data_IF_668042992051
#
_entry.id   IF_668042992051
#
_cell.length_a   1.000
_cell.length_b   1.000
_cell.length_c   1.000
_cell.angle_alpha   90.00
_cell.angle_beta   90.00
_cell.angle_gamma   90.00
#
_symmetry.space_group_name_H-M   'P 1'
#
loop_
_entity.id
_entity.type
_entity.pdbx_description
1 polymer ?
#
# COMPACT_ATOMS: atom_id res chain seq x y z
N UNK A 1 -6.01 -16.51 -15.29
CA UNK A 1 -7.38 -16.70 -14.36
C UNK A 1 -7.08 -16.13 -12.96
N UNK A 2 -7.78 -15.66 -11.96
CA UNK A 2 -7.22 -15.01 -10.69
C UNK A 2 -6.74 -16.54 -9.74
N UNK A 3 -7.74 -17.90 -10.48
CA UNK A 3 -6.80 -19.25 -10.17
C UNK A 3 -5.72 -19.38 -10.01
N UNK A 4 -4.76 -18.69 -11.35
CA UNK A 4 -3.56 -19.45 -11.10
C UNK A 4 -2.73 -18.66 -10.29
N UNK A 5 -3.48 -17.29 -9.92
CA UNK A 5 -2.32 -16.91 -9.01
C UNK A 5 -2.47 -16.66 -7.34
N UNK A 6 -3.47 -18.30 -6.97
CA UNK A 6 -3.27 -18.75 -5.84
C UNK A 6 -2.83 -19.96 -5.96
N UNK A 7 -2.20 -20.32 -6.65
CA UNK A 7 -1.22 -21.51 -6.76
C UNK A 7 0.09 -20.76 -6.18
N UNK A 8 0.45 -21.60 -5.08
CA UNK A 8 2.01 -21.06 -5.15
C UNK A 8 3.06 -22.16 -4.63
N UNK A 9 4.24 -21.97 -5.03
CA UNK A 9 4.95 -23.25 -4.15
C UNK A 9 5.97 -22.75 -2.87
N UNK A 10 5.41 -23.59 -1.93
CA UNK A 10 6.31 -23.28 -0.80
C UNK A 10 7.47 -24.37 -0.37
N UNK A 11 8.73 -23.99 0.05
CA UNK A 11 9.54 -24.97 0.36
C UNK A 11 9.65 -25.04 1.36
N UNK A 12 9.81 -26.25 2.13
CA UNK A 12 9.92 -26.47 3.76
C UNK A 12 11.23 -26.89 3.95
N UNK A 13 12.53 -26.20 4.78
CA UNK A 13 13.66 -27.24 5.02
C UNK A 13 13.83 -26.69 6.12
N UNK A 14 14.34 -28.32 6.71
CA UNK A 14 14.83 -28.13 8.16
C UNK A 14 15.27 -29.76 8.83
N UNK A 15 15.63 -29.57 10.07
CA UNK A 15 15.51 -30.47 11.11
C UNK A 15 13.98 -31.11 11.56
N UNK A 16 13.73 -32.66 11.03
CA UNK A 16 12.03 -32.93 11.24
C UNK A 16 11.59 -32.88 10.16
N UNK A 17 12.05 -32.21 8.71
CA UNK A 17 10.80 -32.22 7.75
C UNK A 17 11.41 -33.36 6.41
N UNK A 18 10.87 -34.28 6.13
CA UNK A 18 10.90 -35.36 5.12
C UNK A 18 11.32 -34.68 4.07
N UNK A 19 12.62 -35.49 3.25
CA UNK A 19 12.79 -35.05 2.52
C UNK A 19 12.36 -35.54 0.61
N UNK A 20 12.67 -34.92 0.31
CA UNK A 20 11.92 -35.41 -1.59
C UNK A 20 10.20 -35.17 -1.52
N UNK A 21 9.49 -34.90 -0.64
CA UNK A 21 8.12 -35.21 -0.52
C UNK A 21 7.36 -33.67 -0.89
N UNK A 22 6.11 -34.13 -1.92
CA UNK A 22 5.81 -33.12 -2.82
C UNK A 22 4.22 -33.57 -2.42
N UNK A 23 3.60 -32.41 -1.44
CA UNK A 23 2.44 -32.65 -1.45
C UNK A 23 1.35 -31.02 -1.80
N UNK A 24 0.11 -31.23 -2.15
CA UNK A 24 -0.73 -30.43 -2.37
C UNK A 24 -1.56 -29.53 -1.11
N UNK A 25 -1.98 -28.84 -0.71
CA UNK A 25 -2.56 -28.07 -0.06
C UNK A 25 -2.54 -26.93 0.44
N UNK A 26 -3.50 -25.63 1.14
CA UNK A 26 -3.70 -24.88 1.06
C UNK A 26 -2.47 -23.76 1.77
N UNK A 27 -2.44 -22.60 1.32
CA UNK A 27 -1.49 -21.62 2.30
C UNK A 27 -1.84 -21.50 3.52
N UNK A 28 -2.98 -21.84 3.97
CA UNK A 28 -3.50 -21.63 5.30
C UNK A 28 -2.82 -22.66 6.13
N UNK A 29 -2.65 -23.55 5.71
CA UNK A 29 -1.70 -24.74 6.08
C UNK A 29 -0.31 -25.15 6.61
N UNK A 30 0.61 -24.30 5.92
CA UNK A 30 1.44 -23.65 5.93
C UNK A 30 1.71 -22.67 7.18
N UNK A 31 0.85 -21.61 7.49
CA UNK A 31 0.43 -21.16 9.23
C UNK A 31 0.39 -21.92 10.02
N UNK A 32 -0.19 -23.10 9.89
CA UNK A 32 -0.69 -23.84 10.98
C UNK A 32 0.90 -24.99 11.39
N UNK A 33 1.87 -24.94 10.45
CA UNK A 33 2.88 -25.65 11.57
C UNK A 33 3.65 -24.65 12.17
N UNK A 34 3.54 -23.56 12.43
CA UNK A 34 4.21 -22.25 13.14
C UNK A 34 3.53 -23.05 14.67
N UNK A 35 2.70 -22.61 14.83
CA UNK A 35 2.22 -23.28 15.92
C UNK A 35 2.52 -24.92 16.73
N UNK A 36 2.22 -25.27 15.81
CA UNK A 36 3.06 -26.98 15.90
C UNK A 36 4.09 -26.90 15.97
N UNK A 37 5.18 -26.44 15.35
CA UNK A 37 6.70 -26.79 15.73
C UNK A 37 7.05 -25.82 17.15
N UNK A 38 6.37 -24.61 17.56
CA UNK A 38 6.59 -23.96 18.09
C UNK A 38 6.05 -24.57 19.80
N UNK A 39 5.10 -25.51 19.66
CA UNK A 39 4.06 -25.78 20.65
C UNK A 39 3.00 -24.27 21.24
N UNK A 40 2.91 -23.77 20.50
CA UNK A 40 1.86 -22.63 20.89
C UNK A 40 0.02 -22.79 20.57
N UNK A 41 -0.34 -22.36 21.09
CA UNK A 41 -1.96 -22.53 21.10
C UNK A 41 -2.45 -22.12 19.68
N UNK A 42 -2.87 -23.02 18.69
CA UNK A 42 -3.33 -22.32 17.93
C UNK A 42 -4.54 -21.15 17.96
N UNK A 43 -4.17 -20.34 17.07
CA UNK A 43 -4.95 -18.85 16.94
C UNK A 43 -6.35 -19.01 16.57
N UNK A 44 -7.62 -18.96 17.07
CA UNK A 44 -8.78 -19.10 16.45
C UNK A 44 -9.12 -18.56 15.13
N UNK A 45 -8.42 -17.14 14.44
CA UNK A 45 -8.22 -17.20 13.20
C UNK A 45 -7.87 -18.09 12.03
N UNK A 46 -6.60 -19.25 12.62
CA UNK A 46 -5.94 -19.94 11.68
C UNK A 46 -6.79 -21.15 11.87
N UNK A 47 -7.18 -21.21 10.44
CA UNK A 47 -8.19 -22.93 10.12
C UNK A 47 -7.08 -23.61 8.48
N UNK A 48 -5.77 -23.76 9.34
CA UNK A 48 -4.87 -24.54 8.36
C UNK A 48 -5.36 -25.96 8.95
N UNK A 49 -4.93 -26.85 8.12
CA UNK A 49 -4.36 -28.32 8.40
C UNK A 49 -2.82 -28.67 8.54
N UNK A 50 -2.48 -28.80 9.78
CA UNK A 50 -1.01 -29.54 9.57
C UNK A 50 -0.57 -30.44 8.86
N UNK A 51 0.28 -30.22 8.07
CA UNK A 51 0.57 -31.02 6.95
C UNK A 51 1.42 -31.96 7.30
N UNK A 52 1.25 -33.09 8.20
CA UNK A 52 1.63 -33.89 9.25
C UNK A 52 2.46 -34.70 8.15
N UNK A 53 2.49 -35.10 7.36
CA UNK A 53 2.52 -35.69 5.81
C UNK A 53 4.21 -35.02 5.71
N UNK A 54 4.14 -34.12 5.69
CA UNK A 54 5.58 -33.17 5.45
C UNK A 54 6.46 -32.97 6.73
N UNK A 55 6.39 -33.53 7.58
CA UNK A 55 6.95 -33.74 8.84
C UNK A 55 7.51 -35.54 9.29
N UNK A 56 8.83 -35.38 9.79
CA UNK A 56 9.11 -36.71 10.25
C UNK A 56 9.08 -37.06 12.24
N UNK A 57 7.92 -37.35 12.16
CA UNK A 57 7.07 -37.79 13.47
C UNK A 57 7.85 -39.00 14.19
N UNK A 58 7.43 -38.82 15.02
CA UNK A 58 7.46 -40.06 16.22
C UNK A 58 6.21 -41.01 15.94
N UNK A 59 6.49 -42.46 16.12
CA UNK A 59 5.41 -43.12 16.51
C UNK A 59 3.93 -42.75 17.39
N UNK A 60 3.02 -42.10 16.88
CA UNK A 60 1.40 -41.60 18.04
C UNK A 60 2.27 -40.36 17.75
N UNK A 61 2.96 -39.34 17.31
CA UNK A 61 2.64 -38.03 17.40
C UNK A 61 2.08 -37.62 16.26
N UNK A 62 1.70 -38.40 15.23
CA UNK A 62 1.07 -38.13 14.04
C UNK A 62 -0.82 -37.88 15.03
N UNK A 63 -1.02 -38.52 15.44
CA UNK A 63 -2.12 -39.33 15.59
C UNK A 63 -2.65 -37.96 17.08
N UNK A 64 -1.60 -37.59 17.71
CA UNK A 64 -1.84 -37.02 18.58
C UNK A 64 -2.03 -35.10 18.36
N UNK A 65 -1.21 -35.01 17.11
CA UNK A 65 -1.29 -33.85 16.30
C UNK A 65 -2.46 -33.68 15.75
N UNK A 66 -2.38 -34.26 15.29
CA UNK A 66 -4.29 -34.87 14.21
C UNK A 66 -5.65 -34.54 15.33
N UNK A 67 -5.21 -34.92 16.09
CA UNK A 67 -6.54 -34.73 17.19
C UNK A 67 -6.32 -33.63 17.89
N UNK A 68 -5.24 -32.90 17.80
CA UNK A 68 -5.20 -31.38 18.56
C UNK A 68 -5.69 -30.72 17.85
N UNK A 69 -5.06 -30.34 16.11
CA UNK A 69 -5.50 -29.69 15.32
C UNK A 69 -6.73 -29.93 15.45
N UNK A 70 -7.61 -31.27 15.28
CA UNK A 70 -8.83 -31.25 15.10
C UNK A 70 -10.19 -30.53 16.04
N UNK A 71 -9.05 -30.88 17.34
CA UNK A 71 -10.28 -30.24 18.57
C UNK A 71 -10.15 -28.89 18.20
N UNK A 72 -9.20 -27.87 17.72
CA UNK A 72 -9.12 -26.25 17.28
C UNK A 72 -10.18 -26.06 16.51
N UNK A 73 -10.17 -26.80 15.58
CA UNK A 73 -11.12 -27.01 14.11
C UNK A 73 -12.36 -26.92 14.59
N UNK A 74 -13.16 -27.83 16.05
CA UNK A 74 -13.81 -27.62 16.53
C UNK A 74 -14.34 -26.38 17.30
N UNK A 75 -13.46 -26.30 17.88
CA UNK A 75 -13.64 -25.02 18.92
C UNK A 75 -13.60 -24.01 18.30
N UNK A 76 -12.96 -23.75 17.06
CA UNK A 76 -13.48 -22.36 16.26
C UNK A 76 -14.74 -22.71 15.35
N UNK A 77 -15.12 -23.56 14.91
CA UNK A 77 -16.55 -23.68 13.97
C UNK A 77 -17.44 -23.22 15.59
N UNK A 78 -17.42 -23.87 16.39
CA UNK A 78 -18.23 -23.23 17.06
C UNK A 78 -18.24 -21.66 17.30
N UNK A 79 -16.69 -21.38 17.72
CA UNK A 79 -16.56 -19.61 18.02
C UNK A 79 -17.59 -18.98 17.13
N UNK A 80 -17.25 -19.48 15.70
CA UNK A 80 -17.42 -18.78 14.24
C UNK A 80 -18.90 -19.48 14.13
N UNK A 81 -19.78 -20.18 14.79
CA UNK A 81 -21.35 -20.33 14.21
C UNK A 81 -21.06 -20.69 13.15
N UNK A 82 -19.96 -21.97 12.32
CA UNK A 82 -20.30 -22.80 10.90
C UNK A 82 -21.27 -23.45 11.01
N UNK A 83 -22.31 -22.59 10.26
CA UNK A 83 -23.54 -23.70 9.91
C UNK A 83 -22.88 -24.69 8.07
N UNK A 84 -22.98 -25.91 8.27
CA UNK A 84 -22.84 -26.92 7.11
C UNK A 84 -23.87 -27.49 6.70
N UNK A 85 -24.83 -27.41 7.36
CA UNK A 85 -26.11 -28.27 7.25
C UNK A 85 -26.31 -29.20 7.45
N UNK A 86 -25.32 -30.29 8.28
CA UNK A 86 -25.12 -30.88 8.96
C UNK A 86 -24.97 -31.00 10.67
N UNK A 87 -24.50 -32.06 11.20
CA UNK A 87 -24.86 -32.26 13.04
C UNK A 87 -24.17 -31.04 13.55
N UNK A 88 -23.91 -30.71 14.71
CA UNK A 88 -22.37 -30.38 15.19
C UNK A 88 -21.38 -31.14 15.20
N UNK A 89 -20.25 -30.20 14.44
CA UNK A 89 -19.02 -31.34 14.67
C UNK A 89 -18.42 -31.42 16.37
N UNK A 90 -18.03 -33.24 16.43
CA UNK A 90 -17.39 -33.58 17.45
C UNK A 90 -15.94 -33.66 17.58
N UNK A 91 -15.30 -33.24 18.46
CA UNK A 91 -13.88 -33.63 18.57
C UNK A 91 -13.21 -35.26 19.19
N UNK A 92 -14.40 -36.11 18.84
CA UNK A 92 -14.20 -37.43 18.62
C UNK A 92 -14.04 -37.85 17.09
N UNK A 93 -14.62 -37.33 16.60
CA UNK A 93 -14.73 -38.11 14.91
C UNK A 93 -14.03 -36.85 14.01
N UNK A 94 -13.02 -37.10 13.55
CA UNK A 94 -12.23 -36.23 12.25
C UNK A 94 -12.84 -36.21 11.28
N UNK A 95 -13.22 -35.24 10.58
CA UNK A 95 -13.85 -34.98 9.37
C UNK A 95 -13.80 -33.61 8.76
N UNK A 96 -11.87 -33.66 8.34
CA UNK A 96 -11.68 -32.63 7.50
C UNK A 96 -12.33 -31.75 6.61
N UNK A 97 -13.18 -32.67 5.63
CA UNK A 97 -14.10 -32.22 4.60
C UNK A 97 -15.23 -31.12 5.01
N UNK A 98 -15.35 -31.73 6.12
CA UNK A 98 -16.82 -30.81 6.36
C UNK A 98 -16.12 -29.09 6.88
N UNK A 99 -14.45 -29.04 7.09
CA UNK A 99 -14.12 -27.66 7.34
C UNK A 99 -12.79 -26.91 6.55
N UNK A 100 -12.72 -27.64 5.62
CA UNK A 100 -12.14 -27.36 4.49
C UNK A 100 -12.49 -26.11 3.08
N UNK A 101 -13.89 -25.47 3.83
CA UNK A 101 -14.32 -24.91 3.25
C UNK A 101 -13.41 -23.58 2.34
N UNK A 102 -13.28 -22.73 1.79
CA UNK A 102 -12.35 -21.21 2.13
C UNK A 102 -13.71 -20.19 2.41
N UNK A 103 -14.55 -20.73 3.08
CA UNK A 103 -15.40 -19.55 3.56
C UNK A 103 -15.32 -18.87 4.94
N UNK A 104 -15.19 -17.37 4.58
CA UNK A 104 -14.11 -16.65 5.56
C UNK A 104 -14.99 -16.70 7.08
N UNK A 105 -14.23 -16.60 7.85
CA UNK A 105 -14.75 -16.70 9.93
C UNK A 105 -15.09 -15.80 10.13
N UNK A 106 -16.16 -14.98 9.42
CA UNK A 106 -16.62 -14.06 9.84
C UNK A 106 -17.73 -14.12 10.21
N UNK A 107 -17.59 -13.97 12.04
CA UNK A 107 -18.89 -14.03 12.79
C UNK A 107 -20.05 -12.63 12.01
N UNK A 108 -21.27 -13.45 12.00
CA UNK A 108 -22.07 -12.12 11.58
C UNK A 108 -22.34 -10.55 12.50
N UNK A 109 -22.15 -11.61 13.84
CA UNK A 109 -21.66 -10.12 14.91
C UNK A 109 -20.73 -9.14 14.32
N UNK A 110 -19.32 -9.75 13.91
CA UNK A 110 -18.28 -8.79 14.11
C UNK A 110 -18.33 -8.26 12.60
N UNK A 111 -19.06 -8.70 11.94
CA UNK A 111 -19.65 -7.92 10.48
C UNK A 111 -20.66 -6.72 10.99
N UNK A 112 -21.28 -7.04 11.66
CA UNK A 112 -22.45 -6.06 12.06
C UNK A 112 -22.39 -4.89 12.98
N UNK A 113 -20.64 -5.24 13.47
CA UNK A 113 -20.11 -4.43 14.75
C UNK A 113 -19.77 -3.61 14.01
N UNK A 114 -18.41 -4.21 12.64
CA UNK A 114 -17.90 -3.39 11.98
C UNK A 114 -18.97 -2.63 11.24
N UNK A 115 -19.32 -3.10 10.37
CA UNK A 115 -20.62 -2.08 9.83
C UNK A 115 -21.53 -0.81 10.52
N UNK A 116 -21.92 -0.95 11.58
CA UNK A 116 -21.75 0.09 12.74
C UNK A 116 -20.94 1.00 12.55
N UNK A 117 -19.78 0.37 13.18
CA UNK A 117 -18.51 1.31 13.37
C UNK A 117 -17.88 2.34 12.15
N UNK A 118 -18.45 1.39 10.82
CA UNK A 118 -18.35 2.09 9.45
C UNK A 118 -19.86 3.36 9.67
N UNK A 119 -20.68 3.05 9.94
CA UNK A 119 -22.15 4.13 10.12
C UNK A 119 -21.68 5.01 10.26
N UNK A 120 -21.07 5.05 11.81
CA UNK A 120 -20.62 6.20 13.07
C UNK A 120 -19.50 6.99 12.49
N UNK A 121 -18.48 5.98 12.33
CA UNK A 121 -17.30 7.22 11.35
C UNK A 121 -17.92 8.06 9.96
N UNK A 122 -18.71 7.21 9.57
CA UNK A 122 -18.90 8.35 7.98
C UNK A 122 -20.22 9.47 8.55
N UNK A 123 -21.33 8.90 9.26
CA UNK A 123 -21.86 9.92 10.17
C UNK A 123 -21.30 10.92 10.69
N UNK A 124 -20.20 10.78 11.62
CA UNK A 124 -19.79 11.84 12.20
C UNK A 124 -18.50 12.55 11.45
N UNK A 125 -18.30 12.23 10.68
CA UNK A 125 -17.57 12.86 9.61
C UNK A 125 -18.38 13.82 8.30
N UNK A 126 -18.63 13.21 7.80
CA UNK A 126 -20.07 13.99 7.05
C UNK A 126 -20.43 14.94 7.84
N UNK A 127 -20.84 14.94 9.38
CA UNK A 127 -21.61 15.57 10.30
C UNK A 127 -20.75 17.32 10.62
N UNK A 128 -19.60 16.60 10.67
CA UNK A 128 -18.50 17.64 11.38
C UNK A 128 -18.17 18.47 10.02
N UNK A 129 -18.01 18.07 8.70
CA UNK A 129 -17.93 18.91 7.23
C UNK A 129 -19.23 19.67 6.83
N UNK A 130 -20.44 19.13 7.25
CA UNK A 130 -21.25 19.88 6.87
C UNK A 130 -21.53 20.85 7.88
N UNK A 131 -20.82 20.43 9.20
CA UNK A 131 -21.15 22.38 10.33
C UNK A 131 -19.52 23.00 9.73
N UNK A 132 -18.96 22.55 9.46
CA UNK A 132 -17.49 23.33 9.05
C UNK A 132 -17.84 23.89 7.54
N UNK A 133 -18.37 23.66 7.07
CA UNK A 133 -18.34 24.23 5.17
C UNK A 133 -19.79 24.45 4.85
N UNK A 134 -20.87 24.02 5.43
CA UNK A 134 -22.40 23.87 4.90
C UNK A 134 -22.36 23.41 3.36
N UNK A 135 -22.12 22.04 3.81
CA UNK A 135 -22.12 21.06 2.70
C UNK A 135 -23.05 20.61 2.20
N UNK A 136 -24.28 20.80 2.48
CA UNK A 136 -25.71 20.39 1.99
C UNK A 136 -26.06 18.95 2.06
N UNK A 137 -26.46 18.49 1.69
CA UNK A 137 -27.25 16.80 1.18
C UNK A 137 -26.08 16.30 0.80
N UNK A 138 -25.48 16.73 -0.37
CA UNK A 138 -24.40 16.12 -0.99
C UNK A 138 -22.82 14.97 -0.59
N UNK A 139 -22.57 15.82 0.46
CA UNK A 139 -21.63 15.13 1.50
C UNK A 139 -22.59 14.17 2.21
N UNK A 140 -23.50 13.87 2.68
CA UNK A 140 -24.19 12.51 3.02
C UNK A 140 -24.58 12.06 2.47
N UNK A 141 -25.16 11.77 0.86
CA UNK A 141 -25.11 11.12 -0.22
C UNK A 141 -23.65 10.70 -0.41
N UNK A 142 -22.55 11.59 -0.58
CA UNK A 142 -21.63 11.04 -1.02
C UNK A 142 -20.94 10.13 0.39
N UNK A 143 -20.98 10.59 1.33
CA UNK A 143 -20.74 9.15 2.72
C UNK A 143 -21.74 8.28 2.46
N UNK A 144 -22.79 8.42 2.19
CA UNK A 144 -23.87 7.30 2.00
C UNK A 144 -23.66 6.22 0.83
N UNK A 145 -23.00 6.97 0.17
CA UNK A 145 -22.45 5.89 -1.56
C UNK A 145 -21.12 5.56 -1.14
N UNK A 146 -20.02 6.47 -0.20
CA UNK A 146 -18.84 5.37 0.01
C UNK A 146 -19.42 4.02 1.20
N UNK A 147 -20.15 4.42 2.21
CA UNK A 147 -20.38 3.11 2.98
C UNK A 147 -21.07 2.17 1.99
N UNK A 148 -22.02 2.40 1.00
CA UNK A 148 -22.63 1.20 0.19
C UNK A 148 -22.02 0.25 -0.55
N UNK A 149 -20.73 0.86 -1.19
CA UNK A 149 -19.55 0.96 -1.73
C UNK A 149 -18.80 0.28 -0.82
N UNK A 150 -18.46 0.18 1.03
CA UNK A 150 -17.70 -0.14 1.51
C UNK A 150 -18.62 -1.70 2.17
N UNK A 151 -19.49 -1.84 2.17
CA UNK A 151 -20.18 -2.67 2.53
C UNK A 151 -20.19 -4.02 1.57
N UNK A 152 -20.52 -3.82 0.41
CA UNK A 152 -20.63 -4.07 -1.04
C UNK A 152 -19.25 -4.82 -1.14
N UNK A 153 -18.40 -4.27 -1.03
CA UNK A 153 -16.59 -4.37 -1.63
C UNK A 153 -16.57 -4.87 -0.26
N UNK A 154 -16.71 -5.40 1.02
CA UNK A 154 -16.92 -6.33 2.32
C UNK A 154 -17.23 -7.78 1.75
N UNK A 155 -18.22 -7.42 1.52
CA UNK A 155 -19.09 -8.41 1.09
C UNK A 155 -18.50 -9.06 -0.70
N UNK A 156 -18.19 -8.62 -1.31
CA UNK A 156 -17.35 -9.02 -2.42
C UNK A 156 -16.23 -9.74 -1.90
N UNK A 157 -15.32 -9.59 -0.66
CA UNK A 157 -13.59 -10.05 -0.63
C UNK A 157 -13.73 -11.58 -1.15
N UNK A 158 -15.12 -12.33 -0.99
CA UNK A 158 -15.16 -13.96 -1.27
C UNK A 158 -15.17 -13.94 -2.79
N UNK A 159 -15.61 -13.14 -3.78
CA UNK A 159 -15.62 -13.05 -5.18
C UNK A 159 -14.25 -12.37 -5.65
N UNK A 160 -14.47 -11.09 -5.62
CA UNK A 160 -12.70 -10.53 -5.32
C UNK A 160 -11.75 -9.56 -4.85
N UNK A 161 -10.74 -9.58 -3.89
CA UNK A 161 -9.97 -9.40 -3.27
C UNK A 161 -9.35 -7.48 -3.92
N UNK A 162 -9.24 -7.93 -5.13
CA UNK A 162 -9.13 -7.02 -6.08
C UNK A 162 -9.52 -5.37 -6.33
N UNK A 163 -10.95 -5.68 -6.07
CA UNK A 163 -12.07 -4.40 -6.23
C UNK A 163 -12.27 -3.83 -5.30
N UNK A 164 -11.82 -4.02 -3.72
CA UNK A 164 -11.59 -3.16 -2.92
C UNK A 164 -10.35 -2.35 -2.76
N UNK A 165 -9.39 -3.19 -3.39
CA UNK A 165 -7.94 -2.67 -3.60
C UNK A 165 -8.09 -1.61 -4.55
N UNK A 166 -8.80 -1.61 -5.88
CA UNK A 166 -9.27 -0.81 -6.81
C UNK A 166 -9.29 0.72 -6.29
N UNK A 167 -10.23 0.52 -5.62
CA UNK A 167 -11.42 1.75 -5.34
C UNK A 167 -10.47 2.61 -4.01
N UNK A 168 -9.97 1.76 -3.13
CA UNK A 168 -8.68 2.47 -2.47
C UNK A 168 -7.79 3.28 -2.85
N UNK A 169 -7.38 2.49 -4.02
CA UNK A 169 -6.52 3.70 -4.98
C UNK A 169 -6.59 4.48 -6.18
N UNK A 170 -8.11 4.48 -6.11
CA UNK A 170 -8.76 5.81 -6.87
C UNK A 170 -9.17 7.15 -5.65
N UNK A 171 -9.36 6.65 -4.45
CA UNK A 171 -9.25 7.25 -3.44
C UNK A 171 -8.43 7.86 -3.08
N UNK A 172 -7.12 7.33 -2.96
CA UNK A 172 -5.67 8.03 -2.49
C UNK A 172 -5.04 8.75 -3.55
N UNK A 173 -5.45 8.43 -5.33
CA UNK A 173 -5.15 8.97 -6.30
C UNK A 173 -6.06 10.43 -6.17
N UNK A 174 -6.87 10.36 -6.03
CA UNK A 174 -8.15 11.43 -6.08
C UNK A 174 -8.08 12.41 -4.56
N UNK A 175 -7.34 12.40 -3.49
CA UNK A 175 -6.79 12.94 -2.79
C UNK A 175 -5.78 13.51 -3.12
N UNK A 176 -4.51 13.12 -3.25
CA UNK A 176 -3.42 13.56 -3.78
C UNK A 176 -4.05 14.54 -4.89
N UNK A 177 -4.41 14.52 -5.91
CA UNK A 177 -4.64 14.80 -6.87
C UNK A 177 -5.85 16.26 -6.85
N UNK A 178 -6.54 16.37 -5.46
CA UNK A 178 -7.08 17.15 -4.61
C UNK A 178 -6.07 18.04 -4.05
N UNK A 179 -5.16 17.56 -3.42
CA UNK A 179 -4.26 18.41 -2.61
C UNK A 179 -2.98 19.38 -3.83
N UNK A 180 -2.99 18.38 -4.69
CA UNK A 180 -1.88 19.10 -5.91
C UNK A 180 -2.69 20.05 -6.66
N UNK A 181 -4.19 20.59 -6.84
CA UNK A 181 -5.20 20.92 -7.66
C UNK A 181 -4.83 22.14 -7.51
N UNK A 182 -4.41 23.08 -8.98
CA UNK A 182 -3.99 24.62 -8.80
C UNK A 182 -5.24 25.43 -8.61
N UNK A 183 -5.57 26.95 -8.19
CA UNK A 183 -6.35 27.57 -7.98
C UNK A 183 -6.51 28.37 -9.42
N UNK A 184 -7.58 27.86 -10.18
CA UNK A 184 -7.86 27.87 -11.67
C UNK A 184 -9.50 27.86 -12.00
N UNK A 185 -9.92 28.95 -12.41
CA UNK A 185 -11.38 28.97 -13.05
C UNK A 185 -11.27 27.97 -14.20
N UNK A 186 -12.51 26.91 -13.69
CA UNK A 186 -12.72 25.94 -14.67
C UNK A 186 -13.80 26.05 -15.77
N UNK A 187 -13.22 26.15 -17.23
CA UNK A 187 -13.69 26.50 -18.70
C UNK A 187 -14.62 25.60 -19.01
N UNK A 188 -15.11 26.05 -20.20
CA UNK A 188 -16.07 25.13 -21.58
C UNK A 188 -15.33 24.07 -21.51
N UNK A 189 -13.86 24.39 -22.48
CA UNK A 189 -12.79 23.67 -22.87
C UNK A 189 -12.20 22.33 -21.93
N UNK A 190 -12.10 22.25 -20.77
CA UNK A 190 -12.20 21.49 -19.80
C UNK A 190 -12.76 20.46 -19.41
N UNK A 191 -14.42 20.83 -19.40
CA UNK A 191 -15.09 20.16 -19.83
C UNK A 191 -15.57 19.59 -20.58
N UNK A 192 -15.29 19.76 -22.08
CA UNK A 192 -15.41 19.08 -23.51
C UNK A 192 -14.04 17.62 -22.94
N UNK A 193 -12.63 17.95 -22.56
CA UNK A 193 -12.14 17.11 -22.67
C UNK A 193 -12.11 16.56 -21.65
N UNK A 194 -12.51 16.21 -20.40
CA UNK A 194 -13.29 15.61 -19.26
C UNK A 194 -14.55 14.74 -19.68
N UNK A 195 -15.37 15.02 -20.28
CA UNK A 195 -16.50 14.33 -21.26
C UNK A 195 -15.48 13.11 -22.27
N UNK A 196 -14.80 13.41 -22.96
CA UNK A 196 -14.08 12.45 -24.00
C UNK A 196 -13.41 11.14 -22.70
N UNK A 197 -12.30 12.03 -22.05
CA UNK A 197 -11.61 11.26 -20.99
C UNK A 197 -12.17 10.27 -20.25
N UNK A 198 -14.17 10.55 -19.43
CA UNK A 198 -14.59 9.85 -19.01
C UNK A 198 -15.22 8.81 -20.33
N UNK A 199 -15.33 9.14 -21.45
CA UNK A 199 -16.23 7.95 -22.51
C UNK A 199 -15.17 7.12 -23.17
N UNK A 200 -13.71 7.48 -22.99
CA UNK A 200 -13.21 6.81 -23.73
C UNK A 200 -12.65 5.51 -22.30
N UNK A 201 -12.36 6.28 -20.67
CA UNK A 201 -12.48 5.18 -19.59
C UNK A 201 -13.74 4.64 -19.76
N UNK A 202 -15.00 5.06 -20.40
CA UNK A 202 -16.26 3.83 -20.11
C UNK A 202 -16.40 2.71 -21.26
N UNK A 203 -16.08 3.32 -22.41
CA UNK A 203 -15.20 2.41 -23.46
C UNK A 203 -14.81 1.61 -23.35
N UNK A 204 -13.14 2.04 -22.63
CA UNK A 204 -12.43 0.72 -22.02
C UNK A 204 -13.04 -0.48 -21.01
N UNK A 205 -13.92 0.05 -19.88
CA UNK A 205 -14.45 -0.87 -19.46
C UNK A 205 -15.53 -1.75 -20.34
N UNK A 206 -16.17 -1.20 -20.64
CA UNK A 206 -17.27 -1.73 -21.72
C UNK A 206 -16.03 -2.93 -22.61
N UNK A 207 -15.40 -2.55 -23.39
CA UNK A 207 -14.42 -3.54 -23.96
C UNK A 207 -14.25 -4.73 -23.10
N UNK A 208 -13.62 -4.75 -21.64
CA UNK A 208 -13.21 -5.38 -20.70
C UNK A 208 -14.36 -6.14 -20.44
N UNK A 209 -15.65 -5.27 -20.51
CA UNK A 209 -16.82 -6.16 -20.08
C UNK A 209 -17.29 -7.31 -21.35
N UNK A 210 -16.55 -7.55 -22.48
CA UNK A 210 -17.02 -7.71 -23.47
C UNK A 210 -15.76 -8.99 -23.19
N UNK A 211 -14.96 -9.05 -23.18
CA UNK A 211 -14.06 -10.12 -22.86
C UNK A 211 -13.04 -10.55 -21.82
N UNK A 212 -13.84 -10.43 -20.36
CA UNK A 212 -13.73 -10.81 -19.46
C UNK A 212 -14.85 -10.15 -18.41
N UNK A 213 -14.70 -10.55 -16.96
CA UNK A 213 -15.45 -10.68 -15.64
C UNK A 213 -15.67 -9.45 -15.25
N UNK A 214 -17.01 -9.07 -14.89
CA UNK A 214 -16.85 -7.92 -14.31
C UNK A 214 -16.34 -7.29 -12.83
N UNK A 215 -15.84 -7.97 -11.92
CA UNK A 215 -14.35 -7.90 -11.61
C UNK A 215 -13.29 -7.13 -11.94
N UNK A 216 -12.73 -7.49 -12.94
CA UNK A 216 -11.75 -7.15 -14.00
C UNK A 216 -12.40 -5.83 -14.59
N UNK A 217 -13.46 -5.61 -15.32
CA UNK A 217 -13.80 -4.71 -15.66
C UNK A 217 -14.06 -3.54 -14.74
N UNK A 218 -14.25 -3.74 -13.25
CA UNK A 218 -13.95 -2.78 -12.40
C UNK A 218 -12.29 -2.31 -11.86
N UNK A 219 -12.06 -3.41 -11.92
CA UNK A 219 -10.20 -3.28 -11.57
C UNK A 219 -9.50 -2.40 -12.40
N UNK A 220 -9.84 -2.77 -13.71
CA UNK A 220 -9.40 -2.01 -14.68
C UNK A 220 -10.11 -0.63 -15.18
N UNK A 221 -11.32 -0.11 -14.97
CA UNK A 221 -11.70 0.82 -14.95
C UNK A 221 -10.77 1.83 -13.49
N UNK A 222 -10.40 1.41 -12.01
CA UNK A 222 -10.25 1.96 -11.29
C UNK A 222 -8.62 1.75 -11.56
N UNK A 223 -7.97 1.77 -12.39
CA UNK A 223 -6.71 1.87 -12.70
C UNK A 223 -6.42 2.50 -13.94
N UNK A 224 -7.25 2.39 -14.93
CA UNK A 224 -7.94 3.73 -15.73
C UNK A 224 -7.80 5.22 -14.78
N UNK A 225 -8.59 5.13 -14.15
CA UNK A 225 -9.04 6.19 -12.84
C UNK A 225 -7.63 7.02 -12.75
N UNK A 226 -7.22 5.86 -12.11
CA UNK A 226 -5.82 6.54 -10.83
C UNK A 226 -5.22 7.33 -12.12
N UNK A 227 -4.39 6.21 -13.60
CA UNK A 227 -4.15 7.14 -14.82
C UNK A 227 -4.29 8.46 -15.52
N UNK A 228 -5.89 8.54 -15.10
CA UNK A 228 -6.37 9.62 -16.51
C UNK A 228 -6.03 10.76 -15.11
N UNK A 229 -6.69 10.61 -13.39
CA UNK A 229 -5.61 11.77 -12.76
C UNK A 229 -4.40 11.87 -12.79
N UNK A 230 -3.82 11.09 -12.85
CA UNK A 230 -2.13 11.51 -12.92
C UNK A 230 -1.70 12.56 -14.56
N UNK A 231 -2.78 12.16 -15.08
CA UNK A 231 -2.66 12.81 -16.47
C UNK A 231 -2.83 14.09 -16.62
N UNK A 232 -4.25 14.60 -16.08
CA UNK A 232 -4.79 15.61 -15.67
C UNK A 232 -4.12 16.37 -14.34
N UNK A 233 -3.46 15.66 -13.63
CA UNK A 233 -2.18 16.55 -12.95
C UNK A 233 -0.94 16.91 -13.58
N UNK A 234 -0.39 16.37 -14.39
CA UNK A 234 0.86 16.82 -15.19
C UNK A 234 -0.11 18.09 -16.12
N UNK A 235 -1.28 18.02 -16.65
CA UNK A 235 -1.48 19.21 -17.43
C UNK A 235 -1.45 20.30 -16.42
N UNK A 236 -1.52 20.44 -15.34
CA UNK A 236 -2.29 21.55 -14.33
C UNK A 236 -3.25 21.88 -14.50
N UNK A 237 -4.51 20.99 -15.02
CA UNK A 237 -5.85 21.62 -15.06
C UNK A 237 -6.42 21.64 -13.55
N UNK A 238 -7.34 22.59 -13.72
CA UNK A 238 -8.12 22.88 -12.89
C UNK A 238 -8.91 21.67 -12.24
N UNK A 239 -9.67 21.76 -10.90
CA UNK A 239 -11.00 20.86 -10.68
C UNK A 239 -12.36 21.46 -10.96
N UNK A 240 -13.42 20.88 -11.46
CA UNK A 240 -14.54 21.55 -11.27
C UNK A 240 -15.17 21.24 -9.87
N UNK A 241 -15.10 22.77 -9.49
CA UNK A 241 -15.64 22.96 -8.23
C UNK A 241 -15.62 22.23 -6.82
N UNK A 242 -13.88 21.82 -6.93
CA UNK A 242 -13.79 21.05 -5.47
C UNK A 242 -13.30 22.13 -4.51
N UNK A 243 -12.26 22.91 -4.97
CA UNK A 243 -11.88 24.02 -4.17
C UNK A 243 -12.37 24.98 -3.69
N UNK A 244 -14.16 24.84 -3.44
CA UNK A 244 -14.88 25.59 -2.76
C UNK A 244 -15.89 25.48 -2.16
N UNK A 245 -16.09 23.94 -1.93
CA UNK A 245 -17.76 22.90 -1.42
C UNK A 245 -17.16 21.61 -0.79
N UNK A 246 -16.48 20.96 -0.76
CA UNK A 246 -16.18 19.42 0.15
C UNK A 246 -15.10 18.41 0.49
N UNK A 247 -14.55 19.76 1.48
CA UNK A 247 -14.08 18.99 2.76
C UNK A 247 -14.49 17.59 3.27
N UNK A 248 -16.12 17.50 3.13
CA UNK A 248 -16.94 16.28 3.19
C UNK A 248 -16.37 15.21 2.67
N UNK A 249 -16.43 15.50 1.20
CA UNK A 249 -15.72 14.72 0.26
C UNK A 249 -14.23 13.96 0.06
N UNK A 250 -13.22 15.64 0.55
CA UNK A 250 -12.00 14.71 1.20
C UNK A 250 -12.00 13.99 2.32
N UNK A 251 -12.61 14.31 3.16
CA UNK A 251 -12.55 13.16 4.53
C UNK A 251 -13.36 11.88 4.40
N UNK A 252 -13.70 11.73 3.32
CA UNK A 252 -15.28 11.22 2.91
C UNK A 252 -13.62 9.91 2.04
N UNK A 253 -12.78 10.48 1.17
CA UNK A 253 -11.82 9.81 0.34
C UNK A 253 -11.02 9.40 1.34
N UNK A 254 -10.52 10.21 2.20
CA UNK A 254 -9.41 9.42 3.30
C UNK A 254 -9.98 8.17 4.00
N UNK A 255 -11.02 8.83 4.68
CA UNK A 255 -11.71 7.21 5.35
C UNK A 255 -11.77 6.04 4.17
N UNK A 256 -12.27 6.05 3.01
CA UNK A 256 -12.22 5.50 2.24
C UNK A 256 -10.44 4.66 1.71
N UNK A 257 -9.88 5.57 1.84
CA UNK A 257 -8.21 5.32 1.07
C UNK A 257 -7.69 4.62 2.33
N UNK A 258 -8.07 4.79 3.46
CA UNK A 258 -7.98 4.15 5.07
C UNK A 258 -8.50 2.91 5.34
N UNK A 259 -9.88 3.14 4.55
CA UNK A 259 -10.30 1.51 4.75
C UNK A 259 -9.86 0.54 3.96
N UNK A 260 -9.81 0.58 2.74
CA UNK A 260 -9.20 -0.32 1.79
C UNK A 260 -8.23 -0.48 0.90
N UNK A 261 -7.19 0.51 1.83
CA UNK A 261 -5.95 0.56 1.43
C UNK A 261 -5.11 0.18 2.84
N UNK A 262 -4.63 -0.69 2.96
CA UNK A 262 -3.43 -1.07 4.10
C UNK A 262 -2.58 -0.01 3.33
N UNK A 263 -2.78 1.59 3.65
CA UNK A 263 -1.98 2.49 2.74
C UNK A 263 -1.46 2.14 1.55
N UNK A 264 -1.99 2.28 0.32
CA UNK A 264 -0.99 1.76 -0.52
C UNK A 264 -0.66 3.15 -1.16
N UNK A 265 0.11 3.57 -0.24
CA UNK A 265 0.57 5.04 -0.73
C UNK A 265 1.41 5.19 -1.96
N UNK A 266 1.64 3.74 -2.58
CA UNK A 266 2.26 3.53 -3.84
C UNK A 266 1.13 3.79 -5.10
N UNK A 267 -0.15 4.34 -4.92
CA UNK A 267 -1.06 4.94 -5.71
C UNK A 267 -0.82 5.98 -5.90
N UNK A 268 -0.18 7.04 -4.14
CA UNK A 268 0.06 8.43 -4.52
C UNK A 268 0.93 8.81 -5.54
N UNK A 269 2.25 7.68 -5.87
CA UNK A 269 3.33 8.40 -6.78
C UNK A 269 2.63 8.12 -8.29
N UNK A 270 1.82 7.68 -8.86
CA UNK A 270 1.64 7.81 -10.20
C UNK A 270 0.94 9.06 -10.78
N UNK A 271 0.50 9.90 -9.24
CA UNK A 271 -0.31 11.39 -9.67
C UNK A 271 0.90 12.31 -9.55
N UNK A 272 2.00 11.90 -8.00
CA UNK A 272 2.78 12.64 -8.10
C UNK A 272 4.26 13.07 -9.31
N UNK A 273 3.99 11.85 -9.85
CA UNK A 273 4.50 11.43 -11.10
C UNK A 273 4.13 12.59 -12.25
N UNK A 274 3.00 12.30 -12.63
CA UNK A 274 2.20 13.19 -13.64
C UNK A 274 2.53 14.24 -13.21
N UNK A 275 2.04 14.78 -12.36
CA UNK A 275 2.24 16.49 -11.78
C UNK A 275 3.30 16.79 -11.70
N UNK A 276 4.40 15.97 -11.30
CA UNK A 276 5.76 16.37 -11.35
C UNK A 276 6.67 16.35 -13.14
N UNK A 277 6.11 15.56 -14.10
CA UNK A 277 6.57 15.60 -15.09
C UNK A 277 6.10 16.87 -15.89
N UNK A 278 4.73 17.35 -15.52
CA UNK A 278 4.03 18.73 -16.17
C UNK A 278 4.62 19.64 -15.55
N UNK A 279 5.15 20.09 -14.66
CA UNK A 279 6.02 21.01 -14.43
C UNK A 279 7.64 21.07 -14.58
N UNK A 280 8.08 19.50 -14.68
CA UNK A 280 9.41 19.92 -15.21
C UNK A 280 9.07 20.20 -16.94
N UNK A 281 8.61 19.47 -17.87
CA UNK A 281 8.01 20.23 -19.21
C UNK A 281 7.60 21.52 -19.49
N UNK A 282 7.37 22.09 -18.73
CA UNK A 282 6.74 23.42 -18.64
C UNK A 282 7.93 24.03 -18.21
N UNK A 283 8.78 23.82 -17.71
CA UNK A 283 9.87 24.41 -16.95
C UNK A 283 11.03 24.24 -18.56
N UNK A 284 10.80 23.40 -18.85
CA UNK A 284 11.77 22.79 -19.98
C UNK A 284 11.93 23.79 -21.27
N UNK A 285 10.58 23.89 -21.46
CA UNK A 285 9.77 24.82 -22.37
C UNK A 285 10.60 26.14 -22.08
N UNK A 286 9.70 26.44 -20.94
CA UNK A 286 10.52 27.84 -20.58
C UNK A 286 11.83 28.59 -21.10
N UNK A 287 12.72 27.67 -20.84
CA UNK A 287 13.94 27.90 -20.39
C UNK A 287 14.55 25.98 -20.59
N UNK A 288 15.90 26.08 -21.49
CA UNK A 288 16.84 24.70 -21.32
C UNK A 288 17.72 24.32 -20.69
N UNK A 289 18.06 25.05 -19.23
CA UNK A 289 19.03 25.34 -18.70
C UNK A 289 19.03 24.29 -17.37
N UNK A 290 18.98 23.10 -17.20
CA UNK A 290 19.27 22.60 -16.25
C UNK A 290 19.33 22.68 -15.05
N UNK A 291 19.53 24.23 -14.60
CA UNK A 291 19.65 25.13 -13.10
C UNK A 291 18.26 25.58 -13.01
N UNK A 292 16.94 25.11 -14.42
CA UNK A 292 15.90 25.83 -14.41
C UNK A 292 14.95 24.51 -13.69
N UNK A 293 15.60 23.72 -13.19
CA UNK A 293 14.77 22.47 -12.94
C UNK A 293 14.97 22.65 -11.13
N UNK A 294 13.94 23.13 -10.94
CA UNK A 294 13.34 22.70 -9.26
C UNK A 294 13.38 21.78 -8.52
N UNK A 295 12.56 22.05 -7.01
CA UNK A 295 12.67 21.01 -6.54
C UNK A 295 11.19 19.37 -6.87
N UNK A 296 11.02 20.26 -7.88
CA UNK A 296 9.56 19.51 -8.68
C UNK A 296 10.34 18.51 -9.52
N UNK A 297 11.45 18.67 -10.26
CA UNK A 297 12.30 17.40 -10.95
C UNK A 297 12.87 16.58 -10.28
N UNK A 298 13.64 17.17 -8.82
CA UNK A 298 13.62 16.42 -7.51
C UNK A 298 12.51 15.59 -7.34
N UNK A 299 11.81 15.73 -7.13
CA UNK A 299 9.92 14.76 -6.74
C UNK A 299 9.77 14.01 -7.55
N UNK A 300 9.88 14.25 -9.02
CA UNK A 300 9.22 13.61 -10.01
C UNK A 300 10.04 12.18 -10.04
N UNK A 301 11.76 12.48 -9.87
CA UNK A 301 12.51 11.52 -10.43
C UNK A 301 12.36 10.38 -8.84
N UNK A 302 12.25 10.62 -7.90
CA UNK A 302 11.70 9.94 -6.91
C UNK A 302 10.20 9.35 -6.71
N UNK A 303 9.52 10.14 -7.37
CA UNK A 303 8.62 9.44 -7.72
C UNK A 303 8.44 8.16 -9.08
N UNK A 304 8.77 8.71 -10.06
CA UNK A 304 9.85 7.99 -11.11
C UNK A 304 10.48 6.37 -10.45
N UNK A 305 11.21 6.98 -9.40
CA UNK A 305 12.07 5.17 -9.07
C UNK A 305 10.87 4.65 -8.30
N UNK A 306 10.08 5.70 -7.65
CA UNK A 306 9.24 4.40 -6.35
C UNK A 306 8.38 3.66 -7.36
N UNK A 307 7.71 4.34 -8.51
CA UNK A 307 6.89 3.50 -9.44
C UNK A 307 7.47 2.39 -10.01
N UNK A 308 9.39 2.36 -10.68
CA UNK A 308 9.58 1.75 -11.43
C UNK A 308 10.96 0.69 -10.81
N UNK A 309 11.38 1.05 -9.50
CA UNK A 309 12.40 -0.07 -9.03
C UNK A 309 11.99 -1.00 -8.01
N UNK A 310 10.83 -0.64 -7.76
CA UNK A 310 10.31 -2.41 -7.03
C UNK A 310 9.61 -3.63 -7.47
N UNK A 311 9.35 -3.56 -8.98
CA UNK A 311 8.70 -4.21 -9.95
C UNK A 311 9.91 -4.91 -10.60
N UNK A 312 10.16 -6.32 -9.92
CA UNK A 312 10.12 -7.53 -10.78
C UNK A 312 9.84 -8.00 -11.65
N UNK A 313 8.92 -7.10 -12.16
CA UNK A 313 7.85 -7.67 -13.52
C UNK A 313 8.78 -6.63 -14.66
N UNK A 314 8.99 -5.69 -14.42
CA UNK A 314 9.56 -4.89 -15.47
C UNK A 314 10.89 -4.33 -15.70
N UNK A 315 11.48 -4.74 -14.27
CA UNK A 315 13.07 -5.31 -14.27
C UNK A 315 13.06 -6.57 -13.62
N UNK A 316 14.15 -7.45 -14.02
CA UNK A 316 13.98 -8.75 -13.83
C UNK A 316 14.59 -9.00 -12.73
N UNK A 317 14.90 -7.54 -11.69
CA UNK A 317 15.47 -7.93 -10.50
C UNK A 317 13.99 -6.56 -9.40
N UNK A 318 14.20 -6.99 -8.20
CA UNK A 318 13.84 -5.67 -6.76
C UNK A 318 14.87 -4.88 -6.99
N UNK A 319 15.45 -4.30 -7.84
CA UNK A 319 16.39 -2.93 -7.52
C UNK A 319 16.61 -2.31 -6.63
N UNK A 320 15.19 -1.89 -5.88
CA UNK A 320 15.60 -1.09 -4.11
C UNK A 320 15.85 -1.88 -3.58
N UNK A 321 15.07 -3.48 -3.48
CA UNK A 321 15.74 -4.36 -2.67
C UNK A 321 17.23 -4.36 -2.91
N UNK A 322 17.87 -4.90 -3.91
CA UNK A 322 19.08 -5.21 -4.07
C UNK A 322 19.52 -3.72 -3.64
N UNK A 323 19.50 -2.84 -4.36
CA UNK A 323 20.41 -1.44 -3.66
C UNK A 323 20.33 -1.08 -2.17
N UNK A 324 18.87 -1.64 -1.51
CA UNK A 324 18.58 -1.61 0.00
C UNK A 324 19.94 -2.58 0.83
N UNK A 325 20.12 -3.95 0.07
CA UNK A 325 20.90 -4.77 -0.05
C UNK A 325 22.18 -4.59 -0.02
N UNK A 326 22.81 -3.80 -0.61
CA UNK A 326 24.26 -3.13 -1.21
C UNK A 326 25.07 -2.81 0.36
N UNK A 327 25.75 -4.11 0.81
CA UNK A 327 26.69 -3.70 1.85
C UNK A 327 27.59 -3.50 1.47
N UNK A 328 27.93 -1.47 1.43
CA UNK A 328 28.93 -0.55 1.02
C UNK A 328 29.89 -1.18 1.32
N UNK A 329 30.82 -2.31 2.20
CA UNK A 329 32.01 -3.14 2.57
C UNK A 329 32.19 -4.33 1.43
N UNK A 330 31.33 -4.87 1.37
CA UNK A 330 31.12 -6.28 0.91
C UNK A 330 32.35 -6.49 -0.12
N UNK A 331 31.93 -5.67 -1.17
CA UNK A 331 32.84 -5.42 -2.80
C UNK A 331 33.71 -4.20 -3.09
N UNK A 332 34.56 -3.80 -3.62
CA UNK A 332 35.70 -2.15 -4.06
C UNK A 332 34.77 -1.67 -4.56
N UNK A 333 33.70 -2.75 -5.55
CA UNK A 333 33.02 -1.93 -6.47
C UNK A 333 31.39 -1.48 -5.87
N UNK A 334 31.00 -2.20 -4.97
CA UNK A 334 30.33 -1.45 -4.37
C UNK A 334 30.28 -0.06 -3.08
N UNK A 335 31.70 -0.08 -2.81
CA UNK A 335 32.02 0.98 -1.99
C UNK A 335 32.29 2.40 -2.94
N UNK A 336 32.91 1.86 -4.49
CA UNK A 336 33.01 2.81 -5.23
C UNK A 336 31.86 3.49 -5.04
N UNK A 337 30.64 2.54 -5.76
CA UNK A 337 29.34 3.02 -6.27
C UNK A 337 28.61 3.74 -5.12
N UNK A 338 28.88 3.86 -3.50
CA UNK A 338 27.99 4.48 -2.53
C UNK A 338 29.17 5.64 -2.55
N UNK A 339 30.43 5.72 -2.57
CA UNK A 339 31.15 6.97 -2.84
C UNK A 339 30.82 7.68 -3.85
N UNK A 340 30.46 7.61 -5.34
CA UNK A 340 30.04 7.89 -5.89
C UNK A 340 28.50 8.57 -6.00
N UNK A 341 27.68 7.65 -5.75
CA UNK A 341 26.43 8.12 -4.58
C UNK A 341 26.41 9.78 -4.25
N UNK A 342 27.29 9.33 -2.74
CA UNK A 342 27.28 10.58 -2.61
C UNK A 342 27.76 11.33 -2.39
N UNK A 343 28.71 11.59 -3.46
CA UNK A 343 29.50 13.14 -4.76
C UNK A 343 28.47 13.06 -5.00
N UNK A 344 27.56 12.75 -5.62
CA UNK A 344 26.09 13.09 -6.16
C UNK A 344 25.42 13.47 -5.52
N UNK A 345 24.97 13.40 -4.32
CA UNK A 345 24.25 13.75 -3.79
C UNK A 345 24.75 15.23 -2.54
N UNK A 346 26.27 15.08 -2.67
CA UNK A 346 26.65 16.29 -2.42
C UNK A 346 26.58 17.26 -3.29
N UNK A 347 26.59 17.10 -4.43
CA UNK A 347 26.85 17.87 -5.76
C UNK A 347 25.39 18.63 -6.06
N UNK A 348 24.45 17.44 -5.79
CA UNK A 348 22.85 18.30 -6.12
C UNK A 348 22.80 18.98 -4.92
N UNK A 349 22.83 18.74 -3.57
CA UNK A 349 22.53 19.34 -2.79
C UNK A 349 22.87 20.63 -2.86
N UNK A 350 24.66 21.01 -3.14
CA UNK A 350 25.14 22.42 -3.24
C UNK A 350 24.70 22.96 -4.44
N UNK A 351 24.29 22.12 -5.46
CA UNK A 351 23.68 23.22 -7.32
C UNK A 351 22.30 23.76 -6.58
N UNK A 352 21.53 23.01 -5.45
CA UNK A 352 20.20 23.48 -5.12
C UNK A 352 20.41 24.65 -4.14
N UNK A 353 21.07 24.22 -3.12
CA UNK A 353 21.06 25.16 -1.73
C UNK A 353 21.97 26.78 -1.77
N UNK A 354 23.05 26.10 -3.05
CA UNK A 354 23.82 27.50 -3.46
C UNK A 354 23.55 28.07 -4.79
N UNK A 355 22.80 27.45 -5.81
CA UNK A 355 22.52 27.99 -7.05
C UNK A 355 24.15 27.58 -7.69
N UNK A 356 24.99 27.31 -7.15
CA UNK A 356 26.66 27.41 -7.88
C UNK A 356 27.35 26.00 -6.90
N UNK A 357 27.94 25.11 -8.05
CA UNK A 357 28.68 24.28 -7.73
C UNK A 357 29.93 24.92 -6.98
N UNK A 358 29.97 24.61 -5.79
CA UNK A 358 31.19 25.31 -4.57
C UNK A 358 31.67 24.20 -4.12
N UNK A 359 33.33 24.04 -4.47
CA UNK A 359 34.36 23.20 -3.96
C UNK A 359 34.43 22.73 -2.25
N UNK A 360 33.86 24.11 -1.42
CA UNK A 360 33.68 24.04 -0.19
C UNK A 360 32.96 23.31 0.43
N UNK A 361 31.24 23.69 0.12
CA UNK A 361 30.61 23.29 0.67
C UNK A 361 30.16 22.02 -0.03
N UNK A 362 30.56 21.83 -0.84
CA UNK A 362 30.85 20.18 -1.64
C UNK A 362 30.80 19.03 -0.52
N UNK A 363 32.87 19.82 -0.33
CA UNK A 363 33.48 19.18 0.82
C UNK A 363 33.20 18.57 1.86
N UNK A 364 31.99 19.83 2.52
CA UNK A 364 31.81 19.60 4.00
C UNK A 364 30.47 18.46 3.67
N UNK A 365 29.79 18.79 2.65
CA UNK A 365 28.55 17.53 2.68
C UNK A 365 28.81 16.08 2.01
N UNK A 366 29.75 16.00 1.47
CA UNK A 366 30.65 14.78 1.06
C UNK A 366 31.09 14.27 2.10
N UNK A 367 31.94 15.19 3.15
CA UNK A 367 32.57 14.69 4.88
C UNK A 367 31.62 14.02 5.51
N UNK A 368 30.79 14.71 5.67
CA UNK A 368 29.66 14.67 6.35
C UNK A 368 28.59 13.21 5.93
N UNK A 369 28.04 13.24 4.77
CA UNK A 369 28.05 11.36 4.53
C UNK A 369 28.86 10.26 4.49
N UNK A 370 29.81 10.58 4.35
CA UNK A 370 30.90 9.44 4.75
C UNK A 370 30.95 9.22 5.77
N UNK A 371 30.46 10.85 6.77
CA UNK A 371 30.74 10.14 8.17
C UNK A 371 29.65 9.31 9.09
N UNK A 372 28.84 9.82 8.41
CA UNK A 372 27.65 8.79 8.70
C UNK A 372 27.31 7.23 7.94
N UNK A 373 27.94 7.26 6.55
CA UNK A 373 28.06 6.11 6.37
C UNK A 373 29.77 5.15 7.40
N UNK A 374 30.67 5.37 7.58
CA UNK A 374 31.18 5.06 8.97
C UNK A 374 30.61 4.77 9.96
N UNK A 375 30.01 5.76 10.54
CA UNK A 375 28.66 5.46 11.93
C UNK A 375 28.04 4.18 11.68
N UNK A 376 27.42 4.03 10.21
CA UNK A 376 26.47 2.88 10.20
C UNK A 376 27.52 1.61 10.20
N UNK A 377 28.62 1.96 9.81
CA UNK A 377 29.56 0.32 9.43
C UNK A 377 29.97 0.01 11.07
N UNK A 378 30.02 1.31 12.01
CA UNK A 378 30.92 0.81 13.07
C UNK A 378 29.65 0.02 13.97
N UNK A 379 28.46 -0.31 13.74
CA UNK A 379 27.21 -0.89 14.60
C UNK A 379 27.17 -0.66 15.91
N UNK A 380 27.43 0.48 16.41
CA UNK A 380 27.78 0.84 17.86
C UNK A 380 26.80 1.56 18.38
N UNK A 381 25.81 1.04 19.27
CA UNK A 381 24.89 1.06 19.91
C UNK A 381 24.59 2.87 20.11
N UNK A 382 25.99 3.00 20.96
CA UNK A 382 25.99 4.49 21.48
C UNK A 382 26.47 5.88 20.19
N UNK A 383 26.59 5.51 19.20
CA UNK A 383 26.58 6.52 17.84
C UNK A 383 25.14 6.17 17.13
N UNK A 384 24.58 5.21 17.41
CA UNK A 384 23.03 5.26 17.09
C UNK A 384 21.87 6.26 17.63
N UNK A 385 22.48 6.41 19.64
CA UNK A 385 22.28 6.96 20.33
C UNK A 385 22.25 8.48 19.88
N UNK A 386 23.67 8.94 19.74
CA UNK A 386 24.25 10.16 19.32
C UNK A 386 23.55 11.04 18.17
N UNK A 387 23.16 10.04 17.25
CA UNK A 387 22.43 10.77 15.74
C UNK A 387 21.37 10.91 16.22
N UNK A 388 20.32 10.22 17.16
CA UNK A 388 19.20 10.55 17.54
C UNK A 388 19.00 11.52 17.97
N UNK A 389 19.96 12.08 19.24
CA UNK A 389 20.08 12.85 19.31
C UNK A 389 20.39 14.19 18.60
N UNK A 390 21.28 14.26 17.77
CA UNK A 390 21.15 15.09 17.01
C UNK A 390 19.89 15.72 16.05
N UNK A 391 19.36 14.72 15.78
CA UNK A 391 18.16 14.92 14.77
C UNK A 391 17.02 15.54 15.55
N UNK A 392 16.81 14.85 16.52
CA UNK A 392 16.06 15.87 18.14
C UNK A 392 16.55 17.22 18.42
N UNK A 393 17.70 17.52 18.50
CA UNK A 393 17.97 18.79 18.46
C UNK A 393 17.68 19.55 17.17
N UNK A 394 17.38 19.38 15.97
CA UNK A 394 17.49 20.00 14.23
C UNK A 394 15.99 19.97 15.00
N UNK A 395 15.84 19.34 14.93
CA UNK A 395 13.41 18.93 15.23
C UNK A 395 12.95 19.99 16.39
N UNK A 396 13.82 19.98 17.32
CA UNK A 396 13.59 21.49 18.13
C UNK A 396 13.95 22.52 18.01
N UNK A 397 15.03 22.93 17.52
CA UNK A 397 15.56 24.27 16.82
C UNK A 397 14.43 24.56 15.41
N UNK A 398 13.97 23.87 14.44
CA UNK A 398 12.97 23.56 13.55
C UNK A 398 12.28 24.29 14.02
N UNK A 399 11.62 23.34 15.28
CA UNK A 399 9.97 23.48 15.25
C UNK A 399 9.77 24.59 16.20
N UNK A 400 10.88 25.14 16.79
CA UNK A 400 11.19 26.51 17.61
C UNK A 400 11.18 27.86 16.40
N UNK A 401 12.22 27.44 15.63
CA UNK A 401 11.99 28.73 14.58
C UNK A 401 10.24 28.83 13.60
N UNK A 402 9.68 27.59 13.76
CA UNK A 402 8.07 27.86 13.56
C UNK A 402 7.60 28.73 14.73
N UNK A 403 7.49 28.25 15.63
CA UNK A 403 6.55 28.68 17.28
C UNK A 403 7.32 30.26 17.02
N UNK A 404 8.56 30.68 17.09
CA UNK A 404 8.71 31.97 16.68
C UNK A 404 8.37 33.41 15.48
N UNK A 405 8.28 32.30 14.39
CA UNK A 405 7.52 32.82 13.56
C UNK A 405 5.88 33.09 13.95
N UNK A 406 5.51 32.32 14.21
CA UNK A 406 3.85 32.59 14.90
C UNK A 406 3.60 33.02 16.55
N UNK A 407 4.56 34.03 16.59
CA UNK A 407 4.18 35.02 17.41
C UNK A 407 4.87 36.37 17.14
#
# INVERSE_FOLDING_TARGET
SEAVTREVAAVLIGAGVRQGVALDGHQRDLAALLPALLDLPFPAQLHGQIPLDALTLLPGESERLEAWNWQAAVERANFHQVQDGGPPLNASTIEWSRVQGDEGLNRTSDVALSALTWVVLLGLAARWAHRRYGGGWWGVLAGGAGLLVLLSAQASLGWSAMVPRGLGAVAAAGLTRLALAPDGVWTEHHARADRREAVGLFGLVAVVLIFGDASQAIVVGCMGSVIMLAFRAGQNRPLPSWNAAAPAVAAVLVLLAASYGSLRVWFVLPVLLGWGLGRVVERLRASLSVASLDWTAGLTALAALGVLLPHRRILDGNLLLELVRMDPTGDVARGMFSLLLMALTAGVWTLHVHGRMNVRPTGLMLGMLIAVMAIRVARNNLVDWMALAMLLVVYITAARDVLDASS
#
